data_IF_989763787020
#
_entry.id   IF_989763787020
#
_cell.length_a   1.000
_cell.length_b   1.000
_cell.length_c   1.000
_cell.angle_alpha   90.00
_cell.angle_beta   90.00
_cell.angle_gamma   90.00
#
_symmetry.space_group_name_H-M   'P 1'
#
loop_
_entity.id
_entity.type
_entity.pdbx_description
1 polymer ?
#
# COMPACT_ATOMS: atom_id res chain seq x y z
N UNK A 1 -20.61 2.08 -16.16
CA UNK A 1 -19.88 2.51 -17.58
C UNK A 1 -19.47 1.13 -17.95
N UNK A 2 -20.21 0.46 -18.90
CA UNK A 2 -19.53 -1.22 -19.77
C UNK A 2 -17.78 -0.44 -20.39
N UNK A 3 -17.34 -1.35 -19.52
CA UNK A 3 -15.93 -1.57 -20.46
C UNK A 3 -14.73 -0.71 -19.64
N UNK A 4 -14.76 0.12 -18.86
CA UNK A 4 -14.06 1.07 -18.53
C UNK A 4 -12.14 0.19 -17.91
N UNK A 5 -11.65 0.53 -19.00
CA UNK A 5 -10.25 -0.21 -18.27
C UNK A 5 -9.08 0.55 -17.95
N UNK A 6 -8.59 0.35 -16.27
CA UNK A 6 -7.78 1.88 -16.27
C UNK A 6 -6.51 1.09 -15.46
N UNK A 7 -5.57 1.27 -16.10
CA UNK A 7 -3.69 1.21 -16.25
C UNK A 7 -3.70 2.03 -15.15
N UNK A 8 -2.85 1.48 -13.90
CA UNK A 8 -2.33 2.53 -12.94
C UNK A 8 -0.91 2.01 -12.59
N UNK A 9 0.30 2.81 -13.54
CA UNK A 9 1.39 2.64 -13.10
C UNK A 9 1.74 3.36 -11.89
N UNK A 10 2.62 2.56 -10.69
CA UNK A 10 3.36 3.51 -9.29
C UNK A 10 3.53 2.74 -8.47
N UNK A 11 3.59 2.85 -7.40
CA UNK A 11 4.27 2.82 -5.89
C UNK A 11 3.26 1.59 -5.19
N UNK A 12 3.56 0.38 -5.38
CA UNK A 12 2.88 -0.88 -3.81
C UNK A 12 3.89 -0.70 -2.52
N UNK A 13 3.71 -1.14 -2.03
CA UNK A 13 4.66 -1.12 -0.45
C UNK A 13 3.58 -1.15 0.79
N UNK A 14 4.24 -2.20 1.42
CA UNK A 14 3.79 -1.80 2.99
C UNK A 14 3.98 -0.95 4.05
N UNK A 15 2.63 -0.30 4.68
CA UNK A 15 2.61 0.57 5.04
C UNK A 15 2.98 0.15 6.79
N UNK A 16 3.58 0.62 7.64
CA UNK A 16 3.47 0.53 9.27
C UNK A 16 3.17 1.88 9.58
N UNK A 17 2.10 1.20 10.64
CA UNK A 17 1.65 1.95 11.97
C UNK A 17 1.73 2.09 13.06
N UNK A 18 2.09 2.96 13.39
CA UNK A 18 2.85 3.04 15.05
C UNK A 18 2.25 4.10 15.94
N UNK A 19 0.85 3.72 16.91
CA UNK A 19 -0.02 4.47 17.63
C UNK A 19 1.27 4.88 19.20
N UNK A 20 1.41 6.26 19.20
CA UNK A 20 1.89 6.88 20.25
C UNK A 20 2.24 8.43 19.89
N UNK A 21 3.32 8.94 20.20
CA UNK A 21 3.82 10.31 20.44
C UNK A 21 4.93 10.37 18.87
N UNK A 22 4.60 11.55 18.40
CA UNK A 22 5.95 11.46 17.43
C UNK A 22 7.31 11.92 18.06
N UNK A 23 8.27 11.05 18.45
CA UNK A 23 9.39 11.86 18.68
C UNK A 23 10.07 12.81 18.72
N UNK A 24 10.92 13.36 18.88
CA UNK A 24 11.60 14.20 19.18
C UNK A 24 13.03 14.02 18.09
N UNK A 25 13.81 14.93 17.51
CA UNK A 25 15.15 14.90 16.96
C UNK A 25 16.05 13.77 18.45
N UNK A 26 16.58 12.62 18.09
CA UNK A 26 17.18 11.99 18.86
C UNK A 26 16.77 11.20 20.32
N UNK A 27 15.24 11.19 20.38
CA UNK A 27 14.46 10.69 21.23
C UNK A 27 14.24 8.98 20.94
N UNK A 28 13.94 8.18 21.90
CA UNK A 28 13.25 7.17 21.27
C UNK A 28 12.01 6.79 22.66
N UNK A 29 11.00 6.69 21.84
CA UNK A 29 9.69 6.29 22.47
C UNK A 29 9.12 4.83 22.68
N UNK A 30 8.31 4.50 23.35
CA UNK A 30 7.75 3.15 23.38
C UNK A 30 6.54 3.43 23.04
N UNK A 31 5.63 2.65 21.82
CA UNK A 31 4.64 3.00 21.44
C UNK A 31 3.67 2.32 22.10
N UNK A 32 2.46 2.77 22.16
CA UNK A 32 1.50 1.82 22.59
C UNK A 32 0.76 1.06 21.72
N UNK A 33 0.87 0.70 20.12
CA UNK A 33 0.42 -0.52 19.42
C UNK A 33 1.14 -0.04 18.02
N UNK A 34 1.24 -1.32 17.18
CA UNK A 34 2.05 -1.31 16.03
C UNK A 34 1.01 -2.13 15.35
N UNK A 35 0.85 -1.74 13.77
CA UNK A 35 -0.04 -2.97 12.49
C UNK A 35 0.70 -2.28 11.72
N UNK A 36 0.65 -3.40 10.68
CA UNK A 36 0.83 -3.30 9.49
C UNK A 36 -0.09 -3.42 8.16
N UNK A 37 0.01 -3.11 6.84
CA UNK A 37 -1.00 -3.68 6.01
C UNK A 37 -0.06 -3.12 4.78
N UNK A 38 -1.34 -3.30 3.57
CA UNK A 38 -1.05 -3.04 2.17
C UNK A 38 -1.13 -1.66 1.89
N UNK A 39 -0.16 -1.02 1.32
CA UNK A 39 -0.24 0.27 0.70
C UNK A 39 0.36 0.38 -0.50
N UNK A 40 1.07 1.95 -0.71
CA UNK A 40 1.37 2.43 -1.98
C UNK A 40 0.08 3.65 -2.53
N UNK A 41 0.85 4.08 -3.63
CA UNK A 41 -0.32 5.18 -3.55
C UNK A 41 -0.86 4.83 -5.25
N UNK A 42 -0.17 3.96 -5.88
CA UNK A 42 -0.67 3.39 -7.11
C UNK A 42 -1.47 2.07 -6.49
N UNK A 43 -1.12 1.32 -5.93
CA UNK A 43 -2.10 0.37 -5.14
C UNK A 43 -3.09 0.69 -4.95
N UNK A 44 -3.73 1.83 -3.86
CA UNK A 44 -4.36 2.43 -3.21
C UNK A 44 -5.22 2.80 -4.56
N UNK A 45 -4.85 3.54 -5.75
CA UNK A 45 -5.62 4.28 -6.63
C UNK A 45 -6.13 3.11 -7.82
N UNK A 46 -5.69 2.26 -8.00
CA UNK A 46 -5.78 1.13 -8.31
C UNK A 46 -7.00 0.44 -7.88
N UNK A 47 -6.91 -0.22 -6.34
CA UNK A 47 -8.21 -0.55 -5.61
C UNK A 47 -9.11 0.48 -5.58
N UNK A 48 -9.14 1.66 -5.13
CA UNK A 48 -10.10 2.59 -5.56
C UNK A 48 -10.83 2.52 -6.61
N UNK A 49 -10.11 2.66 -7.64
CA UNK A 49 -11.00 2.31 -9.42
C UNK A 49 -11.84 1.08 -9.50
N UNK A 50 -10.83 0.24 -9.10
CA UNK A 50 -11.57 -1.17 -9.10
C UNK A 50 -13.03 -1.49 -8.63
N UNK A 51 -13.39 -1.45 -7.16
CA UNK A 51 -14.23 -0.84 -5.91
C UNK A 51 -15.41 0.01 -6.92
N UNK A 52 -15.03 1.10 -7.60
CA UNK A 52 -15.95 1.65 -8.09
C UNK A 52 -16.60 1.63 -9.59
N UNK A 53 -15.72 -0.15 -10.15
CA UNK A 53 -16.42 -0.84 -11.16
C UNK A 53 -15.60 -0.86 -12.26
N UNK A 54 -14.65 -0.20 -12.33
CA UNK A 54 -13.41 -0.47 -13.37
C UNK A 54 -12.57 -1.57 -13.26
N UNK A 55 -12.28 -1.84 -14.50
CA UNK A 55 -11.45 -3.06 -14.67
C UNK A 55 -9.97 -2.18 -14.51
N UNK A 56 -9.34 -2.75 -13.34
CA UNK A 56 -8.10 -2.48 -12.93
C UNK A 56 -6.77 -3.24 -13.46
N UNK A 57 -5.62 -3.17 -13.69
CA UNK A 57 -4.39 -3.54 -13.69
C UNK A 57 -3.36 -2.76 -13.09
N UNK A 58 -2.75 -2.92 -12.20
CA UNK A 58 -1.45 -1.98 -11.59
C UNK A 58 -0.36 -2.90 -11.90
N UNK A 59 0.68 -2.15 -12.63
CA UNK A 59 1.86 -1.68 -12.89
C UNK A 59 2.50 -1.22 -11.76
N UNK A 60 3.39 -2.28 -10.92
CA UNK A 60 4.68 -1.94 -9.55
C UNK A 60 5.34 -2.58 -9.68
N UNK A 61 6.66 -2.21 -9.36
CA UNK A 61 7.93 -2.79 -8.87
C UNK A 61 7.75 -3.52 -7.36
N UNK A 62 8.04 -4.82 -7.07
CA UNK A 62 8.12 -5.61 -5.68
C UNK A 62 9.40 -5.70 -5.54
N UNK A 63 10.16 -6.20 -4.44
CA UNK A 63 11.12 -6.52 -3.91
C UNK A 63 11.08 -7.71 -3.78
N UNK A 64 12.15 -8.93 -3.88
CA UNK A 64 12.22 -9.87 -3.61
C UNK A 64 12.52 -10.39 -1.75
N UNK A 65 11.33 -9.55 -1.10
CA UNK A 65 11.20 -9.93 0.45
C UNK A 65 10.02 -10.67 0.43
N UNK A 66 9.53 -10.74 1.53
CA UNK A 66 8.44 -10.94 2.16
C UNK A 66 7.13 -10.49 1.39
N UNK A 67 7.43 -9.35 1.60
CA UNK A 67 6.58 -7.96 1.43
C UNK A 67 5.86 -8.25 -0.12
N UNK A 68 7.30 -7.75 -0.80
CA UNK A 68 7.06 -8.45 -2.45
C UNK A 68 6.47 -10.02 -2.97
N UNK A 69 7.09 -11.09 -2.22
CA UNK A 69 6.34 -11.98 -2.29
C UNK A 69 4.27 -12.05 -2.10
N UNK A 70 4.41 -11.52 -0.81
CA UNK A 70 2.63 -11.13 -0.45
C UNK A 70 2.05 -10.44 -1.75
N UNK A 71 2.83 -9.21 -2.06
CA UNK A 71 2.20 -8.38 -3.15
C UNK A 71 1.59 -9.32 -4.16
N UNK A 72 2.37 -10.48 -4.33
CA UNK A 72 2.18 -11.24 -6.14
C UNK A 72 0.67 -12.03 -5.61
N UNK A 73 0.51 -12.34 -4.82
CA UNK A 73 -0.57 -13.60 -3.79
C UNK A 73 -1.63 -12.45 -3.91
N UNK A 74 -1.81 -11.70 -3.75
CA UNK A 74 -3.05 -10.94 -2.77
C UNK A 74 -4.05 -10.40 -4.11
#
# INVERSE_FOLDING_TARGET
MPNCEVYVVGSYGVAFWIVGEVPAPGETLLGSGFAFGNGGKGSNQAIGAARLGARCKLLAGVGTDKFGSEALVS
#
